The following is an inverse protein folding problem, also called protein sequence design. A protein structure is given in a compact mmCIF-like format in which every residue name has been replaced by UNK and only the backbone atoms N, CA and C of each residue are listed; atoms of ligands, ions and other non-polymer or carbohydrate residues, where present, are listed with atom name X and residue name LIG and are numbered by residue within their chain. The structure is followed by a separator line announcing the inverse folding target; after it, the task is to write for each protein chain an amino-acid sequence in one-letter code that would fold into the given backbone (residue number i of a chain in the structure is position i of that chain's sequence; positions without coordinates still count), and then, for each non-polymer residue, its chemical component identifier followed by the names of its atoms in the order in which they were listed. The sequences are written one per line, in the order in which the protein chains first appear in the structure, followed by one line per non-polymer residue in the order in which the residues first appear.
data_IF_180332087152
#
_entry.id   IF_180332087152
#
_cell.length_a   1.000
_cell.length_b   1.000
_cell.length_c   1.000
_cell.angle_alpha   90.00
_cell.angle_beta   90.00
_cell.angle_gamma   90.00
#
_symmetry.space_group_name_H-M   'P 1'
#
loop_
_entity.id
_entity.type
_entity.pdbx_description
1 polymer ?
#
# COMPACT_ATOMS: atom_id res chain seq x y z
N UNK A 1 -14.92 -0.91 -74.99
CA UNK A 1 -15.43 -1.84 -73.62
C UNK A 1 -14.24 -1.90 -72.53
N UNK A 2 -13.72 -0.62 -71.35
CA UNK A 2 -13.06 -0.85 -70.68
C UNK A 2 -13.26 -1.00 -69.58
N UNK A 3 -13.03 -2.41 -68.76
CA UNK A 3 -13.23 -2.84 -67.33
C UNK A 3 -12.56 -1.98 -66.31
N UNK A 4 -12.94 -1.07 -65.45
CA UNK A 4 -12.21 -1.09 -64.47
C UNK A 4 -12.99 -1.94 -63.36
N UNK A 5 -11.80 -1.75 -62.87
CA UNK A 5 -11.13 -2.66 -61.77
C UNK A 5 -11.24 -2.09 -60.67
N UNK A 6 -11.79 -1.89 -59.56
CA UNK A 6 -11.92 -1.47 -58.53
C UNK A 6 -11.46 -2.34 -57.38
N UNK A 7 -9.96 -1.53 -56.91
CA UNK A 7 -9.38 -2.68 -55.79
C UNK A 7 -9.78 -1.75 -54.37
N UNK A 8 -10.54 -3.01 -54.01
CA UNK A 8 -11.13 -2.50 -52.49
C UNK A 8 -9.67 -3.28 -51.65
N UNK A 9 -9.47 -1.82 -50.83
CA UNK A 9 -8.34 -1.66 -49.96
C UNK A 9 -8.95 -2.48 -48.59
N UNK A 10 -9.29 -3.67 -48.25
CA UNK A 10 -9.86 -3.86 -46.68
C UNK A 10 -8.59 -3.25 -45.88
N UNK A 11 -8.57 -2.08 -45.42
CA UNK A 11 -7.58 -1.68 -44.18
C UNK A 11 -8.37 -3.12 -42.89
N UNK A 12 -7.47 -3.94 -42.59
CA UNK A 12 -7.75 -4.82 -41.58
C UNK A 12 -7.50 -3.65 -40.53
N UNK A 13 -8.40 -3.49 -39.17
CA UNK A 13 -7.99 -2.68 -38.00
C UNK A 13 -6.48 -3.95 -37.66
N UNK A 14 -5.63 -3.29 -37.79
CA UNK A 14 -4.69 -3.69 -36.31
C UNK A 14 -5.08 -3.48 -34.71
N UNK A 15 -5.28 -4.70 -34.31
CA UNK A 15 -5.71 -5.24 -32.77
C UNK A 15 -4.41 -4.30 -32.52
N UNK A 16 -4.33 -3.19 -32.05
CA UNK A 16 -3.10 -2.93 -30.74
C UNK A 16 -2.85 -3.67 -29.63
N UNK A 17 -2.64 -4.69 -29.57
CA UNK A 17 -3.24 -5.63 -28.05
C UNK A 17 -2.39 -3.98 -27.44
N UNK A 18 -2.89 -3.51 -26.11
CA UNK A 18 -2.55 -3.03 -25.07
C UNK A 18 -1.19 -3.27 -24.31
N UNK A 19 0.07 -2.75 -24.66
CA UNK A 19 1.07 -2.77 -23.94
C UNK A 19 0.98 -1.92 -22.93
N UNK A 20 1.73 -2.53 -21.49
CA UNK A 20 1.52 -1.55 -20.41
C UNK A 20 3.12 -0.62 -20.62
N UNK A 21 3.54 -0.14 -19.70
CA UNK A 21 4.21 0.83 -20.10
C UNK A 21 5.61 0.48 -19.86
N UNK A 22 6.38 0.85 -20.73
CA UNK A 22 7.75 0.48 -21.06
C UNK A 22 8.76 0.61 -19.86
N UNK A 23 10.32 -0.35 -19.89
CA UNK A 23 11.27 0.26 -19.44
C UNK A 23 11.65 1.46 -18.50
N UNK A 24 11.94 1.16 -17.41
CA UNK A 24 12.34 2.73 -16.83
C UNK A 24 13.33 3.67 -18.09
N UNK A 25 12.89 4.89 -17.90
CA UNK A 25 13.88 6.17 -18.84
C UNK A 25 13.16 6.31 -19.97
N UNK A 26 12.51 5.40 -20.45
CA UNK A 26 11.71 5.25 -21.83
C UNK A 26 10.50 6.24 -22.13
N UNK A 27 9.99 6.43 -22.79
CA UNK A 27 8.65 7.39 -22.91
C UNK A 27 7.59 6.88 -21.71
N UNK A 28 6.65 7.40 -21.66
CA UNK A 28 5.39 6.66 -20.79
C UNK A 28 5.72 5.82 -19.92
N UNK A 29 7.08 5.83 -19.45
CA UNK A 29 7.47 4.58 -18.07
C UNK A 29 6.97 5.47 -16.92
N UNK A 30 6.27 4.40 -16.16
CA UNK A 30 5.90 4.63 -15.04
C UNK A 30 6.78 4.59 -13.61
N UNK A 31 8.11 3.94 -13.87
CA UNK A 31 9.02 3.77 -13.12
C UNK A 31 9.89 5.37 -12.08
N UNK A 32 9.46 5.06 -11.27
CA UNK A 32 9.84 5.95 -10.06
C UNK A 32 11.29 5.67 -9.83
N UNK A 33 12.21 7.08 -9.90
CA UNK A 33 13.78 6.75 -9.47
C UNK A 33 13.75 7.11 -8.48
N UNK A 34 14.66 6.42 -7.31
CA UNK A 34 14.59 6.42 -6.17
C UNK A 34 15.15 7.88 -5.33
N UNK A 35 15.51 8.66 -5.80
CA UNK A 35 16.10 10.18 -5.24
C UNK A 35 14.57 10.73 -6.03
N UNK A 36 13.47 10.75 -6.57
CA UNK A 36 12.65 11.06 -6.92
C UNK A 36 11.84 11.87 -5.28
N UNK A 37 11.34 13.75 -5.46
CA UNK A 37 11.47 13.95 -4.64
C UNK A 37 9.67 13.55 -4.19
N UNK A 38 8.86 13.16 -4.58
CA UNK A 38 8.05 12.39 -4.64
C UNK A 38 7.50 11.68 -3.16
N UNK A 39 8.97 10.64 -3.43
CA UNK A 39 9.24 9.89 -1.83
C UNK A 39 9.05 10.67 -0.53
N UNK A 40 8.16 10.49 0.15
CA UNK A 40 8.61 11.41 1.96
C UNK A 40 8.39 10.17 2.81
N UNK A 41 8.72 9.32 2.26
CA UNK A 41 9.66 8.03 4.03
C UNK A 41 9.87 6.71 3.28
N UNK A 42 10.36 5.93 3.73
CA UNK A 42 10.71 4.45 3.68
C UNK A 42 9.92 3.32 4.19
N UNK A 43 9.78 1.90 3.85
CA UNK A 43 9.67 1.20 4.96
C UNK A 43 10.92 1.27 6.29
N UNK A 44 10.25 1.39 7.62
CA UNK A 44 11.19 1.21 8.89
C UNK A 44 11.65 -0.27 9.35
N UNK A 45 10.68 -1.13 9.22
CA UNK A 45 10.85 -2.52 9.32
C UNK A 45 10.30 -3.72 8.34
N UNK A 46 11.05 -4.72 8.94
CA UNK A 46 10.80 -6.03 7.88
C UNK A 46 10.90 -7.04 8.52
N UNK A 47 9.93 -8.04 8.14
CA UNK A 47 9.87 -9.60 8.41
C UNK A 47 9.66 -10.32 6.88
N UNK A 48 10.69 -11.27 7.46
CA UNK A 48 10.97 -12.15 5.85
C UNK A 48 10.59 -13.74 6.13
N UNK A 49 9.51 -13.99 5.36
CA UNK A 49 9.94 -15.95 5.97
C UNK A 49 10.33 -16.64 4.26
N UNK A 50 11.56 -17.15 4.29
CA UNK A 50 12.39 -17.56 3.02
C UNK A 50 11.72 -18.67 2.37
N UNK A 51 11.55 -18.72 1.39
CA UNK A 51 11.26 -19.66 0.14
C UNK A 51 12.42 -20.50 0.29
N UNK A 52 12.40 -21.86 -0.73
CA UNK A 52 13.49 -22.61 -1.18
C UNK A 52 14.34 -21.69 -2.29
N UNK A 53 15.51 -21.97 -2.48
CA UNK A 53 16.10 -21.69 -3.77
C UNK A 53 15.48 -22.66 -5.17
N UNK A 54 15.22 -23.48 -5.10
CA UNK A 54 14.26 -24.21 -6.19
C UNK A 54 13.00 -25.28 -5.84
N UNK A 55 11.96 -24.90 -5.77
CA UNK A 55 10.32 -25.49 -5.25
C UNK A 55 10.20 -26.75 -5.71
N UNK A 56 11.26 -26.89 -6.86
CA UNK A 56 11.39 -28.31 -7.26
C UNK A 56 12.08 -29.36 -6.73
N UNK A 57 13.00 -28.75 -5.89
CA UNK A 57 14.48 -29.87 -5.82
C UNK A 57 13.63 -30.55 -4.69
N UNK A 58 14.00 -31.97 -4.49
CA UNK A 58 13.57 -32.89 -3.73
C UNK A 58 14.45 -32.58 -2.36
N UNK A 59 15.47 -31.38 -2.21
CA UNK A 59 15.57 -31.25 -0.78
C UNK A 59 15.58 -29.49 -1.09
N UNK A 60 15.47 -29.02 -0.02
CA UNK A 60 14.64 -28.13 0.51
C UNK A 60 16.28 -27.04 1.04
N UNK A 61 16.59 -25.70 0.13
CA UNK A 61 17.86 -25.27 0.75
C UNK A 61 17.12 -23.85 0.35
N UNK A 62 16.71 -23.00 1.81
CA UNK A 62 16.30 -21.30 1.80
C UNK A 62 17.08 -20.76 0.78
N UNK A 63 16.81 -19.78 0.40
CA UNK A 63 17.24 -18.49 0.03
C UNK A 63 18.00 -17.92 1.17
N UNK A 64 19.16 -17.51 0.92
CA UNK A 64 19.56 -16.27 2.16
C UNK A 64 20.24 -15.51 2.17
N UNK A 65 21.02 -14.45 1.22
CA UNK A 65 21.37 -13.64 0.58
C UNK A 65 20.43 -12.07 1.66
N UNK A 66 20.97 -11.05 2.26
CA UNK A 66 20.63 -10.46 3.04
C UNK A 66 19.83 -10.48 4.14
N UNK A 67 19.93 -9.67 4.74
CA UNK A 67 18.50 -10.18 6.05
C UNK A 67 17.08 -8.87 6.04
N UNK A 68 16.37 -8.70 6.55
CA UNK A 68 15.05 -8.07 6.73
C UNK A 68 15.61 -6.56 7.07
N UNK A 69 16.62 -6.42 7.75
CA UNK A 69 16.88 -4.83 7.29
C UNK A 69 17.00 -4.50 5.95
N UNK A 70 17.80 -5.22 5.35
CA UNK A 70 18.26 -4.76 3.49
C UNK A 70 16.85 -4.12 3.00
N UNK A 71 15.85 -5.12 3.73
CA UNK A 71 14.14 -3.88 2.97
C UNK A 71 14.29 -2.48 3.66
N UNK A 72 14.89 -1.93 4.54
CA UNK A 72 14.42 -1.03 5.09
C UNK A 72 15.21 0.20 4.65
N UNK A 73 14.27 1.31 4.82
CA UNK A 73 15.48 2.33 4.36
C UNK A 73 15.10 2.69 2.98
N UNK A 74 15.98 3.86 2.21
CA UNK A 74 16.12 4.60 1.24
C UNK A 74 16.91 3.15 0.04
N UNK A 75 16.34 2.79 -0.85
CA UNK A 75 17.05 1.84 -1.96
C UNK A 75 18.22 2.29 -2.31
N UNK A 76 19.43 1.53 -2.05
CA UNK A 76 20.43 1.85 -2.53
C UNK A 76 20.74 0.22 -3.41
N UNK A 77 20.28 -0.35 -4.37
CA UNK A 77 20.22 -1.10 -5.67
C UNK A 77 21.16 -2.53 -5.46
N UNK A 78 21.89 -2.66 -3.94
CA UNK A 78 22.63 -3.64 -3.28
C UNK A 78 22.42 -4.45 -2.12
N UNK A 79 22.22 -3.49 -1.40
CA UNK A 79 21.78 -3.89 -0.12
C UNK A 79 20.51 -4.86 -0.01
N UNK A 80 19.98 -6.15 -0.44
CA UNK A 80 18.72 -6.73 -0.78
C UNK A 80 19.10 -7.89 0.11
N UNK A 81 17.44 -7.92 0.18
CA UNK A 81 16.60 -9.23 0.94
C UNK A 81 16.31 -10.18 0.36
N UNK A 82 17.20 -11.42 -0.45
CA UNK A 82 16.54 -12.37 -1.17
C UNK A 82 15.48 -13.37 -0.89
N UNK A 83 14.00 -13.70 -1.54
CA UNK A 83 13.01 -14.53 -0.90
C UNK A 83 13.22 -15.77 -1.25
N UNK A 84 13.41 -16.27 -2.26
CA UNK A 84 13.41 -17.72 -2.32
C UNK A 84 12.15 -17.82 -3.05
N UNK A 85 11.50 -19.10 -3.75
CA UNK A 85 10.87 -19.39 -4.17
C UNK A 85 8.92 -19.56 -3.53
N UNK A 86 8.06 -18.29 -3.51
CA UNK A 86 7.01 -18.32 -2.64
C UNK A 86 7.55 -17.71 -1.48
N UNK A 87 8.59 -16.74 -1.09
CA UNK A 87 9.40 -16.60 -0.16
C UNK A 87 8.50 -15.24 0.33
N UNK A 88 8.20 -14.29 1.46
CA UNK A 88 7.85 -13.33 1.39
C UNK A 88 8.38 -12.42 2.72
N UNK A 89 8.11 -11.53 2.40
CA UNK A 89 8.12 -9.81 3.07
C UNK A 89 7.09 -9.51 3.45
N UNK A 90 6.96 -8.60 4.99
CA UNK A 90 5.75 -7.65 5.21
C UNK A 90 6.65 -6.62 5.93
N UNK A 91 6.29 -5.21 5.60
CA UNK A 91 6.85 -4.49 5.44
C UNK A 91 5.86 -3.41 6.63
N UNK A 92 6.52 -2.70 7.19
CA UNK A 92 5.37 -1.30 8.05
C UNK A 92 6.26 -0.14 8.00
N UNK A 93 6.24 1.07 8.14
CA UNK A 93 6.05 2.46 8.15
C UNK A 93 5.81 3.10 9.58
N UNK A 94 6.98 4.38 9.67
CA UNK A 94 6.62 5.32 10.67
C UNK A 94 5.19 5.78 10.49
N UNK A 95 4.45 5.65 9.52
CA UNK A 95 2.68 6.45 9.05
C UNK A 95 2.49 5.56 8.27
N UNK A 96 1.52 5.29 8.64
CA UNK A 96 0.59 4.72 7.20
C UNK A 96 0.54 5.65 6.12
N UNK A 97 0.78 4.52 4.78
CA UNK A 97 0.11 5.12 3.67
C UNK A 97 -0.82 5.26 3.39
N UNK A 98 -1.80 6.32 2.65
CA UNK A 98 -3.10 6.77 2.44
C UNK A 98 -2.96 6.89 0.84
N UNK A 99 -4.40 6.54 0.58
CA UNK A 99 -4.63 6.41 -1.13
C UNK A 99 -4.65 7.88 -1.41
N UNK A 100 -3.57 8.61 -1.60
CA UNK A 100 -4.04 9.50 -2.89
C UNK A 100 -4.33 9.82 -4.45
N UNK A 101 -3.62 10.47 -5.17
CA UNK A 101 -3.75 10.70 -6.35
C UNK A 101 -2.78 10.11 -7.49
N UNK A 102 -2.94 9.06 -8.30
CA UNK A 102 -2.06 8.13 -8.57
C UNK A 102 -1.05 7.21 -7.69
N UNK A 103 -0.04 6.82 -7.93
CA UNK A 103 1.06 6.36 -7.19
C UNK A 103 0.79 6.78 -5.57
N UNK A 104 0.84 5.39 -4.52
CA UNK A 104 0.64 5.96 -3.07
C UNK A 104 2.39 5.49 -2.98
N UNK A 105 2.84 4.27 -3.24
CA UNK A 105 3.92 3.74 -2.70
C UNK A 105 4.91 3.23 -3.72
N UNK A 106 5.91 2.65 -4.10
CA UNK A 106 7.06 2.29 -4.76
C UNK A 106 7.94 0.89 -4.06
N UNK A 107 7.61 -0.09 -5.15
CA UNK A 107 8.46 -1.09 -4.98
C UNK A 107 9.84 -1.14 -5.46
N UNK A 108 10.68 -1.39 -4.97
CA UNK A 108 12.01 -1.74 -5.66
C UNK A 108 12.79 -3.07 -5.28
N UNK A 109 13.40 -3.35 -6.15
CA UNK A 109 14.30 -4.34 -6.36
C UNK A 109 15.88 -4.08 -6.86
N UNK A 110 16.85 -5.31 -7.28
CA UNK A 110 17.75 -4.96 -7.55
C UNK A 110 18.28 -5.38 -9.11
N UNK A 111 17.70 -5.59 -10.31
CA UNK A 111 17.68 -6.22 -11.64
C UNK A 111 18.38 -5.32 -12.18
N UNK A 112 19.47 -5.98 -12.81
CA UNK A 112 21.00 -5.19 -13.24
C UNK A 112 20.26 -4.27 -14.83
N UNK A 113 19.33 -5.11 -15.03
CA UNK A 113 18.79 -4.49 -16.63
C UNK A 113 17.58 -4.52 -16.50
N UNK A 114 16.90 -3.87 -17.89
CA UNK A 114 15.80 -3.96 -18.23
C UNK A 114 14.66 -5.24 -18.80
N UNK A 115 15.66 -6.18 -18.46
CA UNK A 115 14.85 -7.02 -19.07
C UNK A 115 14.83 -8.56 -18.30
N UNK A 116 16.07 -8.45 -17.33
CA UNK A 116 16.31 -9.19 -16.16
C UNK A 116 15.15 -9.01 -15.35
N UNK A 117 14.19 -9.42 -15.07
CA UNK A 117 13.04 -9.30 -14.65
C UNK A 117 12.59 -10.20 -13.12
N UNK A 118 12.67 -10.34 -11.65
CA UNK A 118 11.90 -10.91 -10.71
C UNK A 118 11.24 -10.41 -10.32
N UNK A 119 9.99 -11.22 -10.37
CA UNK A 119 8.74 -10.43 -10.19
C UNK A 119 8.29 -11.09 -8.98
N UNK A 120 7.84 -9.78 -8.19
CA UNK A 120 6.56 -10.22 -6.74
C UNK A 120 5.44 -9.67 -7.14
N UNK A 121 4.62 -10.67 -6.26
CA UNK A 121 3.01 -9.92 -5.80
C UNK A 121 3.39 -8.95 -4.72
N UNK A 122 2.51 -7.77 -5.22
CA UNK A 122 2.12 -6.85 -3.38
C UNK A 122 0.76 -6.79 -3.25
N UNK A 123 0.80 -6.91 -1.86
CA UNK A 123 -0.18 -6.77 -1.37
C UNK A 123 -0.75 -5.62 0.07
N UNK A 124 -1.46 -5.11 0.20
CA UNK A 124 -2.17 -4.07 1.34
C UNK A 124 -2.74 -4.64 2.39
N UNK A 125 -2.15 -4.12 3.59
CA UNK A 125 -3.10 -4.05 4.64
C UNK A 125 -3.32 -2.69 5.64
N UNK A 126 -4.57 -2.95 6.36
CA UNK A 126 -4.86 -1.55 7.26
C UNK A 126 -4.65 -2.19 8.63
N UNK A 127 -4.50 -3.54 8.97
CA UNK A 127 -4.73 -4.65 10.57
C UNK A 127 -3.16 -5.10 10.17
N UNK A 128 -2.83 -5.27 9.74
CA UNK A 128 -1.87 -6.38 9.46
C UNK A 128 -1.95 -8.15 9.51
N UNK A 129 -3.44 -8.16 8.90
CA UNK A 129 -3.48 -9.20 9.42
C UNK A 129 -4.77 -10.07 7.98
N UNK A 130 -5.79 -8.82 7.82
CA UNK A 130 -6.19 -9.15 6.25
C UNK A 130 -5.27 -8.37 5.33
N UNK A 131 -4.75 -8.92 4.60
CA UNK A 131 -4.17 -9.32 2.84
C UNK A 131 -5.17 -8.58 1.93
N UNK A 132 -4.73 -7.61 1.26
CA UNK A 132 -5.59 -7.85 -0.50
C UNK A 132 -4.45 -7.30 -1.28
N UNK A 133 -4.60 -8.10 -2.45
CA UNK A 133 -3.93 -8.15 -3.54
C UNK A 133 -3.71 -7.27 -4.52
N UNK A 134 -2.95 -6.69 -5.29
CA UNK A 134 -3.10 -5.67 -6.12
C UNK A 134 -3.27 -6.54 -7.66
N UNK A 135 -3.91 -6.20 -8.55
CA UNK A 135 -4.75 -6.96 -9.42
C UNK A 135 -3.52 -6.82 -10.40
N UNK A 136 -2.43 -8.21 -10.41
CA UNK A 136 -1.39 -8.04 -11.33
C UNK A 136 -2.04 -8.83 -12.38
N UNK A 137 -0.94 -8.67 -13.64
CA UNK A 137 -1.32 -9.19 -15.23
C UNK A 137 0.14 -9.73 -15.90
N UNK A 138 0.61 -10.91 -15.93
CA UNK A 138 1.33 -11.16 -16.97
C UNK A 138 1.03 -11.61 -18.32
N UNK A 139 1.56 -11.17 -19.62
CA UNK A 139 1.08 -11.43 -21.09
C UNK A 139 2.31 -11.77 -21.30
N UNK A 140 3.80 -12.83 -20.92
CA UNK A 140 4.69 -13.42 -21.08
C UNK A 140 4.40 -14.36 -21.61
N UNK A 141 5.01 -15.22 -22.65
CA UNK A 141 4.62 -16.42 -22.96
C UNK A 141 5.11 -17.44 -22.37
N UNK A 142 4.31 -18.52 -22.14
CA UNK A 142 4.24 -19.96 -21.48
C UNK A 142 4.62 -21.10 -22.52
N UNK A 143 5.21 -20.65 -24.20
CA UNK A 143 4.99 -21.39 -24.68
C UNK A 143 6.95 -21.91 -24.33
N UNK A 144 7.47 -21.52 -24.10
CA UNK A 144 9.35 -21.53 -23.30
C UNK A 144 9.44 -20.87 -21.80
N UNK A 145 9.95 -21.29 -21.11
CA UNK A 145 10.34 -21.38 -19.89
C UNK A 145 11.51 -19.97 -19.80
N UNK A 146 11.15 -18.76 -19.28
CA UNK A 146 12.03 -17.59 -18.93
C UNK A 146 13.54 -18.37 -18.26
N UNK A 147 14.47 -18.35 -19.06
CA UNK A 147 15.60 -19.32 -17.59
C UNK A 147 16.14 -18.90 -16.73
N UNK A 148 16.87 -19.24 -15.60
CA UNK A 148 17.48 -18.12 -14.75
C UNK A 148 17.95 -17.07 -15.12
N UNK A 149 18.72 -16.47 -16.39
CA UNK A 149 19.43 -15.27 -16.62
C UNK A 149 18.48 -15.04 -17.57
N UNK A 150 17.18 -15.20 -17.99
CA UNK A 150 16.24 -15.13 -19.26
C UNK A 150 15.94 -13.63 -19.29
N UNK A 151 15.22 -13.37 -20.77
CA UNK A 151 14.96 -12.08 -20.59
C UNK A 151 13.27 -12.24 -20.48
N UNK A 152 12.79 -11.01 -19.81
CA UNK A 152 11.42 -10.60 -20.11
C UNK A 152 11.00 -9.17 -20.48
N UNK A 153 9.54 -8.51 -20.83
CA UNK A 153 9.32 -7.77 -21.71
C UNK A 153 8.45 -7.22 -20.35
N UNK A 154 9.06 -6.05 -20.03
CA UNK A 154 8.33 -4.77 -19.13
C UNK A 154 6.80 -4.45 -19.77
N UNK A 155 6.56 -4.29 -20.93
CA UNK A 155 5.65 -3.88 -21.47
C UNK A 155 4.63 -4.93 -21.44
N UNK A 156 4.36 -6.40 -20.98
CA UNK A 156 3.61 -7.30 -21.03
C UNK A 156 3.67 -7.49 -19.64
N UNK A 157 4.13 -6.80 -18.27
CA UNK A 157 3.91 -6.84 -17.32
C UNK A 157 3.12 -5.87 -16.44
N UNK A 158 2.08 -6.08 -15.53
CA UNK A 158 1.26 -4.74 -14.97
C UNK A 158 1.06 -5.22 -13.29
N UNK A 159 0.92 -4.51 -12.53
CA UNK A 159 1.15 -4.26 -11.13
C UNK A 159 1.75 -5.83 -10.45
N UNK A 160 2.81 -5.66 -11.03
CA UNK A 160 4.21 -6.92 -10.18
C UNK A 160 5.49 -6.40 -10.34
N UNK A 161 5.93 -6.17 -8.77
CA UNK A 161 7.23 -5.25 -8.39
C UNK A 161 8.26 -6.25 -9.34
N UNK A 162 9.25 -5.66 -9.34
CA UNK A 162 10.33 -5.92 -9.90
C UNK A 162 10.01 -5.81 -11.69
N UNK A 163 9.61 -5.14 -12.19
CA UNK A 163 9.30 -4.99 -13.25
C UNK A 163 10.21 -3.85 -13.91
N UNK A 164 10.96 -2.84 -13.32
CA UNK A 164 12.00 -2.36 -13.25
C UNK A 164 13.25 -2.66 -12.70
N UNK A 165 14.12 -2.22 -13.42
CA UNK A 165 15.54 -2.46 -13.05
C UNK A 165 16.08 -1.91 -11.80
N UNK A 166 17.11 -2.39 -11.31
CA UNK A 166 17.44 -1.10 -9.84
C UNK A 166 17.63 0.24 -9.98
N UNK A 167 17.71 0.91 -8.78
CA UNK A 167 17.15 2.01 -8.65
C UNK A 167 15.79 2.71 -8.91
N UNK A 168 15.12 2.00 -9.13
CA UNK A 168 13.51 2.38 -10.32
C UNK A 168 12.84 1.67 -9.73
N UNK A 169 12.06 2.19 -8.70
CA UNK A 169 10.60 1.32 -8.16
C UNK A 169 9.17 1.14 -9.14
N UNK A 170 8.58 0.19 -8.88
CA UNK A 170 7.42 -0.10 -9.54
C UNK A 170 6.70 0.56 -8.38
N UNK A 171 5.59 1.61 -8.71
CA UNK A 171 4.54 1.94 -8.29
C UNK A 171 3.35 1.57 -8.32
N UNK A 172 2.71 1.49 -6.84
CA UNK A 172 1.59 1.42 -6.92
C UNK A 172 0.39 2.22 -6.24
N UNK A 173 -0.74 2.18 -6.84
CA UNK A 173 -2.09 2.64 -6.60
C UNK A 173 -3.01 1.80 -5.28
N UNK A 174 -3.17 2.78 -4.40
CA UNK A 174 -4.15 1.71 -3.17
C UNK A 174 -5.77 1.99 -4.01
N UNK A 175 -6.23 3.13 -5.01
CA UNK A 175 -7.01 2.79 -5.79
C UNK A 175 -7.60 1.45 -6.25
N UNK A 176 -6.65 0.76 -6.87
CA UNK A 176 -6.83 -0.56 -7.57
C UNK A 176 -7.15 -1.61 -6.51
N UNK A 177 -6.81 -1.63 -5.26
CA UNK A 177 -7.31 -2.42 -4.67
C UNK A 177 -9.15 -2.78 -4.66
N UNK A 178 -9.28 -3.61 -4.42
CA UNK A 178 -10.78 -4.16 -4.15
C UNK A 178 -11.28 -2.79 -3.06
N UNK A 179 -12.67 -2.40 -2.82
CA UNK A 179 -13.29 -1.67 -1.55
C UNK A 179 -13.76 -3.15 -0.69
N UNK A 180 -13.34 -3.35 0.20
CA UNK A 180 -13.54 -4.48 1.15
C UNK A 180 -13.52 -3.54 2.48
N UNK A 181 -14.74 -4.07 3.55
CA UNK A 181 -14.84 -3.60 4.93
C UNK A 181 -13.90 -3.98 5.57
N UNK A 182 -13.50 -5.09 5.46
CA UNK A 182 -11.76 -5.32 6.28
C UNK A 182 -10.65 -4.07 5.98
N UNK A 183 -10.59 -3.36 4.65
CA UNK A 183 -9.80 -2.57 4.31
C UNK A 183 -9.86 -1.02 3.96
N UNK A 184 -9.40 -0.02 5.20
CA UNK A 184 -9.35 1.04 5.39
C UNK A 184 -8.14 1.53 4.44
N UNK A 185 -8.45 1.72 2.96
CA UNK A 185 -7.79 2.85 1.98
C UNK A 185 -6.45 3.46 2.92
N UNK A 186 -7.45 4.57 3.30
CA UNK A 186 -6.73 5.76 3.69
C UNK A 186 -6.10 5.73 5.16
N UNK A 187 -5.38 4.36 5.38
CA UNK A 187 -4.94 4.39 6.35
C UNK A 187 -3.82 2.76 6.53
N UNK A 188 -3.01 2.46 5.23
CA UNK A 188 -2.13 0.87 5.00
C UNK A 188 -1.09 1.22 6.25
N UNK A 189 -1.06 0.06 6.85
CA UNK A 189 -0.11 0.22 7.85
C UNK A 189 1.24 -1.17 7.20
N UNK A 190 0.99 -2.49 6.12
CA UNK A 190 1.80 -2.90 6.22
C UNK A 190 1.53 -3.29 4.91
N UNK A 191 2.43 -3.76 3.83
CA UNK A 191 2.67 -4.02 2.73
C UNK A 191 3.24 -5.18 2.44
N UNK A 192 3.04 -6.22 1.61
CA UNK A 192 3.34 -7.64 1.90
C UNK A 192 3.67 -8.00 0.32
N UNK A 193 5.36 -8.38 0.26
CA UNK A 193 5.60 -8.55 -0.59
C UNK A 193 5.96 -10.29 -1.03
N UNK A 194 5.45 -10.92 -1.95
CA UNK A 194 5.37 -12.22 -2.38
C UNK A 194 5.92 -13.04 -3.52
N UNK A 195 7.48 -13.51 -3.29
CA UNK A 195 7.92 -13.94 -4.57
C UNK A 195 7.09 -14.58 -5.72
N UNK A 196 7.05 -14.14 -7.16
CA UNK A 196 6.10 -15.39 -8.28
C UNK A 196 7.43 -16.12 -8.35
N UNK A 197 6.69 -17.67 -7.72
CA UNK A 197 7.70 -18.98 -8.29
C UNK A 197 7.28 -18.83 -10.09
N UNK A 198 8.31 -18.18 -10.99
CA UNK A 198 8.27 -17.72 -12.30
C UNK A 198 8.42 -19.47 -13.33
N UNK A 199 7.94 -20.55 -12.58
CA UNK A 199 7.98 -21.43 -13.04
C UNK A 199 6.25 -21.66 -14.39
N UNK A 200 6.17 -22.21 -15.10
CA UNK A 200 5.78 -22.38 -16.14
C UNK A 200 4.93 -23.97 -15.98
N UNK A 201 5.41 -24.78 -14.85
CA UNK A 201 5.18 -25.94 -14.42
C UNK A 201 3.88 -25.61 -13.59
N UNK A 202 3.07 -25.89 -13.99
CA UNK A 202 1.73 -25.35 -13.37
C UNK A 202 1.25 -26.64 -11.85
N UNK A 203 2.40 -27.56 -11.34
CA UNK A 203 2.56 -27.66 -10.21
C UNK A 203 2.54 -26.81 -8.77
N UNK A 204 3.96 -25.53 -9.53
CA UNK A 204 4.46 -24.92 -9.07
C UNK A 204 4.09 -23.41 -9.44
N UNK A 205 4.32 -23.25 -10.49
CA UNK A 205 3.97 -22.05 -11.26
C UNK A 205 2.62 -21.02 -10.66
N UNK A 206 2.89 -19.34 -10.29
CA UNK A 206 2.17 -18.61 -10.08
C UNK A 206 1.33 -17.90 -10.22
N UNK A 207 -0.33 -18.09 -10.41
CA UNK A 207 -1.15 -17.43 -11.07
C UNK A 207 -1.25 -15.60 -10.62
N UNK A 208 -1.12 -15.27 -12.07
CA UNK A 208 -2.02 -13.98 -12.35
C UNK A 208 -3.38 -13.49 -11.60
N UNK A 209 -3.84 -12.55 -11.23
CA UNK A 209 -5.37 -12.03 -11.04
C UNK A 209 -6.28 -12.34 -12.52
N UNK A 210 -5.84 -12.70 -13.35
CA UNK A 210 -6.60 -13.44 -15.05
C UNK A 210 -6.39 -14.68 -14.85
N UNK A 211 -5.82 -15.67 -13.85
CA UNK A 211 -5.53 -17.03 -14.31
C UNK A 211 -4.38 -17.09 -15.27
N UNK A 212 -3.49 -16.53 -15.47
CA UNK A 212 -2.27 -16.83 -16.82
C UNK A 212 -1.23 -17.25 -15.31
N UNK A 213 -0.91 -18.05 -15.40
CA UNK A 213 0.83 -18.58 -15.07
C UNK A 213 1.90 -17.30 -15.32
N UNK A 214 2.75 -16.72 -14.38
CA UNK A 214 3.58 -16.02 -14.51
C UNK A 214 4.86 -16.67 -14.61
N UNK A 215 5.07 -16.48 -16.36
CA UNK A 215 6.63 -16.96 -16.36
C UNK A 215 7.73 -15.64 -16.32
N UNK A 216 8.65 -16.10 -15.19
CA UNK A 216 9.63 -15.38 -15.02
C UNK A 216 11.13 -15.72 -15.00
N UNK A 217 12.05 -15.35 -14.52
CA UNK A 217 13.62 -16.04 -14.37
C UNK A 217 13.07 -17.13 -13.53
N UNK A 218 13.53 -18.85 -14.14
CA UNK A 218 13.69 -20.44 -13.09
C UNK A 218 14.26 -21.23 -13.70
N UNK A 219 14.78 -22.58 -13.35
CA UNK A 219 14.87 -22.39 -11.80
C UNK A 219 15.86 -21.08 -11.02
N UNK A 220 16.14 -20.74 -9.81
CA UNK A 220 16.74 -19.63 -9.65
C UNK A 220 17.33 -20.38 -8.30
N UNK A 221 17.99 -21.53 -8.40
CA UNK A 221 18.50 -22.24 -7.60
C UNK A 221 19.86 -21.38 -6.92
N UNK A 222 19.80 -20.75 -6.75
CA UNK A 222 20.72 -19.65 -5.65
C UNK A 222 20.75 -19.29 -4.67
N UNK A 223 21.69 -19.31 -3.98
CA UNK A 223 21.09 -18.33 -2.73
C UNK A 223 20.58 -16.77 -2.47
N UNK A 224 20.62 -16.23 -3.19
CA UNK A 224 20.45 -15.10 -4.22
C UNK A 224 18.90 -15.25 -4.90
N UNK A 225 18.03 -16.76 -4.97
CA UNK A 225 17.19 -17.07 -5.93
C UNK A 225 15.69 -16.47 -5.43
N UNK A 226 14.52 -15.89 -5.95
CA UNK A 226 14.02 -15.61 -6.05
C UNK A 226 13.81 -14.07 -6.24
N UNK A 227 13.14 -13.49 -5.73
CA UNK A 227 12.72 -11.55 -5.19
C UNK A 227 14.01 -11.21 -4.76
N UNK A 228 14.39 -10.25 -4.99
CA UNK A 228 15.23 -9.54 -4.29
C UNK A 228 15.25 -7.75 -4.24
N UNK A 229 14.18 -8.27 -2.95
CA UNK A 229 13.83 -7.13 -2.60
C UNK A 229 14.69 -6.01 -1.46
N UNK A 230 14.92 -4.60 -1.87
CA UNK A 230 15.81 -3.35 -1.89
C UNK A 230 14.89 -2.39 -0.95
N UNK A 231 13.85 -2.16 -1.36
CA UNK A 231 13.23 -1.35 -0.42
C UNK A 231 11.47 -0.86 -0.54
N UNK A 232 10.41 -0.59 0.19
CA UNK A 232 9.55 0.14 -0.18
C UNK A 232 9.75 1.56 0.05
N UNK A 233 9.31 2.55 -0.81
CA UNK A 233 9.07 4.37 -0.72
C UNK A 233 7.58 4.31 -0.97
N UNK A 234 7.60 5.24 0.39
CA UNK A 234 6.29 6.08 0.23
C UNK A 234 5.76 6.83 -0.11
N UNK A 235 4.81 7.39 -1.18
CA UNK A 235 4.83 8.77 -1.84
C UNK A 235 3.42 9.75 -1.32
N UNK A 236 2.20 8.72 -0.53
CA UNK A 236 1.26 9.26 -0.06
C UNK A 236 1.32 8.89 1.47
N UNK A 237 1.98 10.10 2.61
CA UNK A 237 1.85 9.39 4.24
C UNK A 237 0.28 9.79 4.55
N UNK A 238 -0.19 9.13 5.36
CA UNK A 238 -1.18 9.45 6.06
C UNK A 238 -0.84 10.76 6.74
N UNK A 239 -1.64 11.57 7.02
CA UNK A 239 -1.48 12.73 7.61
C UNK A 239 -2.76 12.82 8.88
N UNK A 240 -2.99 12.40 9.80
CA UNK A 240 -3.58 12.53 10.85
C UNK A 240 -3.91 14.06 10.65
N UNK A 241 -4.76 14.57 9.86
CA UNK A 241 -5.53 16.13 9.53
C UNK A 241 -6.28 16.23 11.70
N UNK A 242 -5.27 16.66 12.27
CA UNK A 242 -5.97 17.22 13.35
C UNK A 242 -6.30 18.35 13.04
N UNK A 243 -8.04 18.00 12.74
CA UNK A 243 -8.46 18.96 12.10
C UNK A 243 -9.12 19.82 13.31
N UNK A 244 -8.21 20.90 13.63
CA UNK A 244 -8.95 22.15 13.85
C UNK A 244 -9.80 22.72 12.74
N UNK A 245 -10.55 21.66 11.69
CA UNK A 245 -11.88 22.72 11.91
C UNK A 245 -12.17 23.58 12.70
N UNK A 246 -12.53 24.87 12.02
CA UNK A 246 -12.93 26.46 12.57
C UNK A 246 -14.30 25.54 12.87
N UNK A 247 -14.43 25.05 14.18
CA UNK A 247 -15.62 24.58 14.69
C UNK A 247 -15.73 25.99 15.45
N UNK A 248 -16.56 27.04 15.05
CA UNK A 248 -16.86 27.99 16.03
C UNK A 248 -17.60 27.70 17.35
N UNK A 249 -16.55 28.25 18.11
CA UNK A 249 -17.66 28.22 19.36
C UNK A 249 -18.90 28.58 19.59
N UNK A 250 -19.15 29.46 18.36
CA UNK A 250 -20.81 29.47 17.96
C UNK A 250 -21.98 28.56 17.66
N UNK A 251 -21.17 27.72 17.15
CA UNK A 251 -21.60 26.35 16.61
C UNK A 251 -22.13 25.61 17.65
N UNK A 252 -21.98 25.54 19.14
CA UNK A 252 -22.18 24.75 20.43
C UNK A 252 -22.83 25.53 21.01
N UNK A 253 -24.16 25.66 21.76
CA UNK A 253 -24.59 26.31 22.83
C UNK A 253 -23.98 24.94 24.18
N UNK A 254 -23.62 25.20 24.93
CA UNK A 254 -23.70 24.73 26.37
C UNK A 254 -24.15 25.60 27.50
N UNK A 255 -25.38 24.90 28.04
CA UNK A 255 -26.34 25.46 29.35
C UNK A 255 -26.97 24.06 29.97
N UNK A 256 -26.82 24.75 31.21
CA UNK A 256 -26.83 26.26 32.27
C UNK A 256 -25.08 25.96 32.33
N UNK A 257 -24.10 27.41 31.97
CA UNK A 257 -22.83 27.49 32.41
C UNK A 257 -22.54 28.76 33.14
N UNK A 258 -22.54 28.78 34.56
CA UNK A 258 -22.50 27.30 35.67
C UNK A 258 -23.88 26.83 35.73
N UNK A 259 -23.45 25.48 36.42
CA UNK A 259 -24.44 24.17 36.52
C UNK A 259 -24.18 23.80 38.06
N UNK A 260 -25.52 23.26 38.44
CA UNK A 260 -25.67 22.46 39.76
C UNK A 260 -25.58 21.02 39.21
N UNK A 261 -26.00 20.26 38.46
CA UNK A 261 -26.32 19.08 38.41
C UNK A 261 -25.87 18.38 36.77
N UNK A 262 -26.06 19.16 35.92
CA UNK A 262 -25.98 18.75 34.44
C UNK A 262 -25.47 19.71 33.56
N UNK A 263 -24.94 19.97 32.13
CA UNK A 263 -24.73 21.02 31.14
C UNK A 263 -25.89 19.78 29.84
N UNK A 264 -26.32 20.44 28.92
CA UNK A 264 -26.96 20.33 27.66
C UNK A 264 -26.26 20.89 26.36
N UNK A 265 -25.67 20.13 25.78
CA UNK A 265 -25.14 20.58 24.58
C UNK A 265 -25.96 21.15 23.68
N UNK A 266 -26.12 21.89 22.89
CA UNK A 266 -27.11 22.19 21.22
C UNK A 266 -26.11 21.86 20.52
N UNK A 267 -25.73 21.49 19.05
CA UNK A 267 -25.12 21.60 18.48
C UNK A 267 -25.75 21.69 17.01
N UNK A 268 -25.10 22.61 15.98
CA UNK A 268 -25.52 22.12 14.41
C UNK A 268 -25.11 20.82 14.19
N UNK A 269 -23.72 20.37 14.59
CA UNK A 269 -23.15 19.08 13.84
C UNK A 269 -23.65 18.11 14.79
N UNK A 270 -23.47 16.89 13.98
CA UNK A 270 -23.38 15.30 14.79
C UNK A 270 -22.43 15.35 15.68
N UNK A 271 -23.17 15.31 17.10
CA UNK A 271 -22.16 14.96 18.27
C UNK A 271 -21.72 13.04 18.24
N UNK A 272 -20.56 13.16 18.17
CA UNK A 272 -20.14 11.46 18.16
C UNK A 272 -19.53 11.44 19.65
N UNK A 273 -18.90 12.07 20.43
CA UNK A 273 -18.74 11.38 21.27
C UNK A 273 -18.35 12.90 22.43
N UNK A 274 -18.67 13.19 23.67
CA UNK A 274 -18.16 13.97 24.54
C UNK A 274 -17.20 13.49 25.88
N UNK A 275 -16.78 13.65 26.24
CA UNK A 275 -15.30 13.93 27.31
C UNK A 275 -15.36 15.24 28.19
N UNK A 276 -15.33 14.74 29.35
CA UNK A 276 -15.33 15.54 30.47
C UNK A 276 -14.14 15.41 31.53
N UNK A 277 -13.18 16.37 31.63
CA UNK A 277 -11.77 16.19 32.06
C UNK A 277 -11.96 17.40 33.38
N UNK A 278 -10.87 16.60 34.32
CA UNK A 278 -10.88 18.04 35.81
C UNK A 278 -9.94 18.55 34.56
N UNK A 279 -9.58 19.75 35.83
CA UNK A 279 -8.61 20.63 35.30
C UNK A 279 -6.96 20.57 34.96
N UNK A 280 -6.38 19.07 35.53
CA UNK A 280 -5.59 18.41 35.99
C UNK A 280 -5.01 17.40 33.99
N UNK A 281 -6.58 17.78 33.72
CA UNK A 281 -6.18 16.72 32.52
C UNK A 281 -6.83 15.17 32.47
N UNK A 282 -7.09 14.83 33.94
CA UNK A 282 -8.11 13.43 34.22
C UNK A 282 -9.16 12.77 33.40
N UNK A 283 -9.59 12.48 32.51
CA UNK A 283 -10.97 12.43 31.90
C UNK A 283 -11.82 11.24 32.64
N UNK A 284 -12.71 12.09 33.39
CA UNK A 284 -13.61 12.23 34.23
C UNK A 284 -15.37 11.04 33.85
N UNK A 285 -15.63 11.54 32.87
CA UNK A 285 -16.82 10.95 31.74
C UNK A 285 -17.05 11.14 30.40
N UNK A 286 -17.48 9.99 30.10
CA UNK A 286 -17.59 9.86 28.53
C UNK A 286 -18.72 9.57 28.30
N UNK A 287 -19.60 10.45 27.22
CA UNK A 287 -21.24 10.09 27.25
C UNK A 287 -20.84 10.28 25.04
N UNK A 288 -21.99 9.88 24.85
CA UNK A 288 -22.78 10.00 23.41
C UNK A 288 -23.89 11.10 23.41
N UNK A 289 -24.44 10.92 24.29
CA UNK A 289 -25.65 11.62 24.85
C UNK A 289 -25.20 12.85 25.08
N UNK A 290 -26.17 14.45 24.10
CA UNK A 290 -25.87 15.76 24.28
C UNK A 290 -26.44 15.85 25.95
N UNK A 291 -26.46 15.16 27.12
CA UNK A 291 -26.65 16.11 28.36
C UNK A 291 -26.04 14.70 28.97
N UNK A 292 -25.42 15.40 29.86
CA UNK A 292 -24.12 15.21 30.72
C UNK A 292 -24.19 15.54 31.96
N UNK A 293 -24.47 14.36 32.54
CA UNK A 293 -25.10 14.49 34.14
C UNK A 293 -23.59 14.58 34.86
N UNK A 294 -23.42 15.93 35.82
CA UNK A 294 -22.10 16.27 36.54
C UNK A 294 -22.26 15.94 38.28
N UNK A 295 -23.82 15.39 38.88
CA UNK A 295 -24.11 15.40 40.00
C UNK A 295 -22.85 14.89 41.03
N UNK A 296 -22.36 14.06 40.40
CA UNK A 296 -21.16 13.49 41.16
C UNK A 296 -19.91 13.53 41.01
N UNK A 297 -19.84 14.65 40.81
CA UNK A 297 -18.51 15.74 40.39
C UNK A 297 -18.18 17.10 41.39
N UNK A 298 -17.44 16.99 42.00
CA UNK A 298 -17.13 18.13 43.15
C UNK A 298 -17.22 19.20 42.46
N UNK A 299 -17.75 20.46 43.02
CA UNK A 299 -17.70 22.03 42.51
C UNK A 299 -16.70 22.28 42.09
N UNK A 300 -16.03 23.00 41.19
CA UNK A 300 -15.23 22.97 40.32
C UNK A 300 -14.99 23.73 38.95
N UNK A 301 -13.87 23.90 38.22
CA UNK A 301 -13.76 23.89 36.49
C UNK A 301 -13.51 22.72 36.09
N UNK A 302 -14.04 22.29 35.22
CA UNK A 302 -13.95 21.11 33.99
C UNK A 302 -13.62 21.52 32.72
N UNK A 303 -13.13 20.95 31.96
CA UNK A 303 -12.87 20.93 30.15
C UNK A 303 -14.04 20.04 29.72
N UNK A 304 -14.76 20.81 28.69
CA UNK A 304 -16.25 19.46 28.07
C UNK A 304 -15.22 19.43 26.76
N UNK A 305 -14.95 18.34 26.24
CA UNK A 305 -14.07 18.10 24.75
C UNK A 305 -15.37 17.57 23.90
N UNK A 306 -16.09 18.03 23.16
CA UNK A 306 -17.33 17.69 22.49
C UNK A 306 -16.74 17.38 20.89
N UNK A 307 -17.02 16.14 20.26
CA UNK A 307 -16.08 15.24 19.07
C UNK A 307 -17.16 15.58 18.40
N UNK A 308 -16.95 15.54 16.68
CA UNK A 308 -18.20 15.23 15.46
C UNK A 308 -17.07 14.84 14.54
N UNK A 309 -17.66 15.00 13.62
CA UNK A 309 -16.97 14.26 12.77
C UNK A 309 -16.04 15.44 11.91
N UNK A 310 -16.72 16.47 12.32
CA UNK A 310 -15.80 17.56 11.45
C UNK A 310 -14.22 18.20 12.53
N UNK A 311 -14.25 17.66 13.35
CA UNK A 311 -13.31 17.71 14.30
C UNK A 311 -13.73 17.91 15.75
N UNK A 312 -13.08 18.20 16.43
CA UNK A 312 -13.16 18.65 18.32
C UNK A 312 -13.00 19.87 18.61
N UNK A 313 -14.18 20.70 19.75
CA UNK A 313 -13.63 21.56 20.35
C UNK A 313 -13.70 21.42 21.87
N UNK A 314 -13.20 22.38 22.69
CA UNK A 314 -12.71 21.97 24.06
C UNK A 314 -13.76 23.60 24.85
N UNK A 315 -14.32 23.01 26.20
CA UNK A 315 -15.23 24.55 26.29
C UNK A 315 -14.82 24.60 27.84
N UNK A 316 -14.92 25.20 28.33
CA UNK A 316 -14.70 25.32 30.32
C UNK A 316 -16.06 25.16 30.65
N UNK A 317 -16.29 24.64 31.62
CA UNK A 317 -17.61 24.04 32.60
C UNK A 317 -17.39 24.68 34.11
N UNK A 318 -18.02 25.12 34.78
CA UNK A 318 -18.23 25.48 36.08
C UNK A 318 -19.68 24.93 36.88
N UNK A 319 -18.86 23.85 37.53
CA UNK A 319 -19.89 23.18 38.61
C UNK A 319 -20.32 23.95 39.97
N UNK A 320 -21.06 24.14 40.55
CA UNK A 320 -21.66 24.98 41.72
C UNK A 320 -21.54 24.21 42.35
#
# INVERSE_FOLDING_TARGET
MTKNYHLLLTLLPSILLAQFDPPAGQAGSKAIFKNDPLFKSWATEASVVRGPQDIAASTVVLASVGTAVNATGIADGSGIVSLGDGGTAVLTFAKPITNGSGADFAVFENSFNDTFLELAFVEASSDGINFFRFPATSLTSTGTQVGSFGATDATKINNLAGKYKANYGTPFDISELPDHSLLNKDKITHVKIIDVVGTINPQYGTLDSVGNIVNDPYPTNFASGGFDLDAVGVINEFTEVLATANLSKSDFQIYPNPTNDFVQIKSREEIKKINVYSITGQKLIVSENEKIDLKNLPAGNYLLEIITAKGKITQKIIKK
#
